data_IF_580733163618
#
_entry.id   IF_580733163618
#
_cell.length_a   1.000
_cell.length_b   1.000
_cell.length_c   1.000
_cell.angle_alpha   90.00
_cell.angle_beta   90.00
_cell.angle_gamma   90.00
#
_symmetry.space_group_name_H-M   'P 1'
#
loop_
_entity.id
_entity.type
_entity.pdbx_description
1 polymer ?
#
# COMPACT_ATOMS: atom_id res chain seq x y z
N UNK A 1 -3.04 -25.05 19.92
CA UNK A 1 -2.92 -24.33 19.75
C UNK A 1 -3.07 -23.26 18.30
N UNK A 2 -3.95 -22.78 18.60
CA UNK A 2 -4.37 -21.77 17.24
C UNK A 2 -3.34 -20.77 17.21
N UNK A 3 -2.43 -20.60 16.26
CA UNK A 3 -2.10 -19.49 15.62
C UNK A 3 -3.17 -18.50 15.34
N UNK A 4 -3.11 -17.42 15.60
CA UNK A 4 -3.62 -16.39 15.29
C UNK A 4 -2.94 -15.54 14.21
N UNK A 5 -3.38 -16.21 12.73
CA UNK A 5 -2.76 -15.54 11.65
C UNK A 5 -2.94 -14.64 11.67
N UNK A 6 -2.47 -13.25 11.28
CA UNK A 6 -2.82 -12.11 11.56
C UNK A 6 -3.52 -11.55 9.62
N UNK A 7 -4.53 -10.85 10.17
CA UNK A 7 -5.55 -10.38 8.93
C UNK A 7 -4.18 -9.71 8.11
N UNK A 8 -4.44 -10.28 6.86
CA UNK A 8 -4.55 -10.01 5.38
C UNK A 8 -3.78 -7.81 5.74
N UNK A 9 -4.90 -7.25 6.46
CA UNK A 9 -5.11 -5.73 6.51
C UNK A 9 -3.55 -5.65 7.03
N UNK A 10 -3.61 -6.50 8.63
CA UNK A 10 -2.72 -6.09 9.52
C UNK A 10 -1.51 -6.29 9.03
N UNK A 11 -1.46 -7.34 7.91
CA UNK A 11 -0.09 -7.48 7.55
C UNK A 11 0.23 -6.50 6.02
N UNK A 12 -0.10 -5.90 5.44
CA UNK A 12 -0.51 -4.74 4.75
C UNK A 12 0.10 -3.81 5.10
N UNK A 13 -0.70 -3.24 6.43
CA UNK A 13 -0.66 -1.79 7.36
C UNK A 13 1.30 -1.74 8.06
N UNK A 14 1.26 -3.06 8.70
CA UNK A 14 3.46 -3.27 8.77
C UNK A 14 3.61 -3.02 7.39
N UNK A 15 4.06 -3.47 6.03
CA UNK A 15 4.18 -3.12 4.95
C UNK A 15 4.68 -1.32 4.91
N UNK A 16 2.90 -0.81 5.14
CA UNK A 16 2.90 0.72 5.07
C UNK A 16 3.58 0.99 6.03
N UNK A 17 3.72 1.10 7.44
CA UNK A 17 4.76 1.32 8.18
C UNK A 17 6.25 1.62 8.12
N UNK A 18 6.80 0.40 7.69
CA UNK A 18 8.09 0.47 6.99
C UNK A 18 8.55 1.31 5.75
N UNK A 19 7.56 1.63 5.20
CA UNK A 19 7.64 2.16 4.29
C UNK A 19 7.10 3.44 4.26
N UNK A 20 6.47 3.96 5.41
CA UNK A 20 6.66 5.64 5.67
C UNK A 20 8.14 6.01 6.22
N UNK A 21 8.54 5.07 7.12
CA UNK A 21 9.84 5.13 7.76
C UNK A 21 11.23 5.50 6.56
N UNK A 22 10.95 4.60 5.53
CA UNK A 22 11.48 4.77 3.92
C UNK A 22 11.53 6.13 3.78
N UNK A 23 10.03 6.78 3.56
CA UNK A 23 10.05 7.86 2.90
C UNK A 23 10.18 8.96 3.78
N UNK A 24 10.31 9.06 5.34
CA UNK A 24 10.95 10.23 5.80
C UNK A 24 12.43 10.34 5.32
N UNK A 25 12.96 9.10 4.78
CA UNK A 25 14.86 9.96 4.55
C UNK A 25 14.70 10.22 3.27
N UNK A 26 13.86 10.11 2.66
CA UNK A 26 13.92 10.70 1.01
C UNK A 26 13.79 12.14 0.66
N UNK A 27 14.47 12.83 -0.61
CA UNK A 27 13.75 14.36 -0.81
C UNK A 27 12.08 14.46 -0.88
N UNK A 28 12.21 16.06 -0.38
CA UNK A 28 10.89 16.37 -0.77
C UNK A 28 9.78 15.78 -2.03
N UNK A 29 10.38 16.09 -2.99
CA UNK A 29 9.61 15.41 -4.25
C UNK A 29 9.51 13.88 -4.54
N UNK A 30 10.06 13.29 -3.89
CA UNK A 30 9.95 11.86 -3.75
C UNK A 30 8.96 11.56 -2.94
N UNK A 31 8.96 12.38 -1.56
CA UNK A 31 7.66 12.15 -0.68
C UNK A 31 6.27 12.41 -1.08
N UNK A 32 6.05 13.10 -1.77
CA UNK A 32 5.13 13.41 -2.23
C UNK A 32 4.49 12.35 -2.71
N UNK A 33 5.49 11.82 -4.39
CA UNK A 33 4.97 10.61 -4.66
C UNK A 33 4.62 9.34 -3.98
N UNK A 34 5.28 9.25 -3.17
CA UNK A 34 4.77 8.30 -2.19
C UNK A 34 3.66 8.61 -1.40
N UNK A 35 2.88 9.29 -0.52
CA UNK A 35 2.56 10.13 -0.24
C UNK A 35 1.18 10.12 -0.77
N UNK A 36 1.05 10.35 -2.55
CA UNK A 36 0.15 10.28 -3.55
C UNK A 36 -0.86 9.06 -3.82
N UNK A 37 0.86 7.72 -3.27
CA UNK A 37 0.63 6.43 -3.55
C UNK A 37 -0.41 5.83 -2.96
N UNK A 38 0.18 6.33 -1.63
CA UNK A 38 -0.41 5.87 -0.04
C UNK A 38 -2.43 6.25 -0.11
N UNK A 39 -2.26 6.73 -0.93
CA UNK A 39 -3.91 8.01 -1.00
C UNK A 39 -5.12 6.88 -1.72
N UNK A 40 -5.75 6.69 -0.74
CA UNK A 40 -6.85 4.87 -1.22
C UNK A 40 -6.15 4.04 -1.03
N UNK A 41 -5.14 3.77 -0.38
CA UNK A 41 -4.74 2.26 0.07
C UNK A 41 -5.96 1.57 0.61
N UNK A 42 -6.78 2.04 1.38
CA UNK A 42 -7.17 1.27 2.37
C UNK A 42 -8.68 0.73 1.31
N UNK A 43 -9.12 1.26 1.00
CA UNK A 43 -9.91 0.92 -0.52
C UNK A 43 -9.51 -0.71 -1.52
N UNK A 44 -8.49 -0.20 -1.98
CA UNK A 44 -7.48 -1.05 -2.48
C UNK A 44 -7.50 -2.40 -1.24
N UNK A 45 -7.27 -2.33 -0.11
CA UNK A 45 -7.20 -3.97 0.85
C UNK A 45 -8.33 -4.33 0.70
N UNK A 46 -9.60 -3.29 0.76
CA UNK A 46 -10.84 -3.48 0.98
C UNK A 46 -11.00 -4.57 -0.59
N UNK A 47 -11.14 -3.94 -1.24
CA UNK A 47 -11.50 -4.89 -2.72
C UNK A 47 -10.55 -6.29 -2.62
N UNK A 48 -9.40 -6.16 -2.19
CA UNK A 48 -9.20 -7.60 -2.53
C UNK A 48 -9.07 -8.14 -1.39
N UNK A 49 -9.36 -7.91 0.22
CA UNK A 49 -9.46 -8.76 1.09
C UNK A 49 -10.95 -9.50 0.63
N UNK A 50 -12.33 -8.97 0.16
CA UNK A 50 -13.21 -9.69 -0.57
C UNK A 50 -12.92 -10.44 -2.06
N UNK A 51 -11.56 -10.53 -2.56
CA UNK A 51 -11.70 -11.72 -3.14
C UNK A 51 -10.32 -12.78 -2.64
N UNK A 52 -10.23 -12.42 -1.54
CA UNK A 52 -9.15 -13.36 -1.11
C UNK A 52 -7.85 -13.61 -1.18
N UNK A 53 -7.40 -12.53 -1.45
CA UNK A 53 -5.88 -12.23 -1.65
C UNK A 53 -4.88 -12.38 -0.09
N UNK A 54 -3.99 -13.38 -0.59
CA UNK A 54 -3.29 -13.67 0.66
C UNK A 54 -1.75 -12.81 0.71
N UNK A 55 -1.09 -12.49 -0.37
CA UNK A 55 -0.26 -11.99 -0.18
C UNK A 55 -0.21 -9.91 -0.36
N UNK A 56 0.39 -9.61 0.98
CA UNK A 56 0.76 -8.36 0.97
C UNK A 56 1.10 -7.29 -0.14
N UNK A 57 2.23 -7.76 -0.87
CA UNK A 57 2.67 -7.57 -1.86
C UNK A 57 1.89 -7.43 -3.04
N UNK A 58 0.80 -8.43 -3.57
CA UNK A 58 0.12 -8.38 -4.73
C UNK A 58 -0.86 -6.92 -4.47
N UNK A 59 -1.49 -7.24 -3.35
CA UNK A 59 -2.27 -5.60 -2.93
C UNK A 59 -1.81 -4.18 -3.15
N UNK A 60 -0.14 -4.34 -2.72
CA UNK A 60 0.84 -3.22 -3.10
C UNK A 60 0.87 -2.73 -4.69
N UNK A 61 0.60 -3.92 -5.38
CA UNK A 61 1.16 -3.86 -6.85
C UNK A 61 -0.34 -4.01 -7.44
N UNK A 62 -1.71 -4.20 -7.11
CA UNK A 62 -2.31 -3.67 -7.69
C UNK A 62 -2.72 -2.17 -7.46
N UNK A 63 -2.67 -2.10 -6.05
CA UNK A 63 -2.77 -0.75 -5.67
C UNK A 63 -2.10 0.71 -6.63
N UNK A 64 -0.43 0.00 -7.04
CA UNK A 64 0.28 0.41 -8.16
C UNK A 64 -0.16 1.21 -8.90
N UNK A 65 -1.15 -0.16 -9.86
CA UNK A 65 -1.30 0.02 -10.91
C UNK A 65 -2.69 0.69 -11.21
N UNK A 66 -3.94 1.06 -9.63
CA UNK A 66 -4.89 1.79 -9.83
C UNK A 66 -4.43 3.28 -9.60
N UNK A 67 -3.14 3.47 -9.08
CA UNK A 67 -2.33 4.71 -8.90
C UNK A 67 -1.63 5.53 -10.22
N UNK A 68 -1.60 4.09 -11.04
CA UNK A 68 -0.63 4.80 -12.18
C UNK A 68 -1.36 6.15 -13.46
N UNK A 69 -2.81 6.06 -13.14
CA UNK A 69 -3.33 7.23 -13.63
C UNK A 69 -3.07 7.95 -12.89
N UNK A 70 -2.78 8.41 -11.86
CA UNK A 70 -2.41 9.75 -11.39
C UNK A 70 -1.26 10.52 -10.83
N UNK A 71 -0.61 9.15 -10.92
CA UNK A 71 0.78 9.46 -11.29
C UNK A 71 1.61 9.89 -11.96
N UNK A 72 0.89 9.65 -13.38
CA UNK A 72 1.19 10.29 -14.44
C UNK A 72 1.16 11.67 -14.93
N UNK A 73 0.21 12.28 -13.95
CA UNK A 73 -0.55 13.54 -14.09
C UNK A 73 0.86 14.77 -13.34
N UNK A 74 1.65 14.32 -13.09
CA UNK A 74 2.65 15.60 -11.79
C UNK A 74 4.05 15.34 -13.17
N UNK A 75 3.93 15.24 -14.18
CA UNK A 75 4.84 15.40 -15.03
C UNK A 75 4.15 16.66 -16.02
#
# INVERSE_FOLDING_TARGET
MGRNTPSIKTIVYKYVNRLSKIVEILPQEERIIFTNYLNDLETTISICSHIGVDDPLEILFIHLLRRMKDLHRTW
#
